data_IF_383369308779
#
_entry.id   IF_383369308779
#
_cell.length_a   1.000
_cell.length_b   1.000
_cell.length_c   1.000
_cell.angle_alpha   90.00
_cell.angle_beta   90.00
_cell.angle_gamma   90.00
#
_symmetry.space_group_name_H-M   'P 1'
#
loop_
_entity.id
_entity.type
_entity.pdbx_description
1 polymer ?
#
# COMPACT_ATOMS: atom_id res chain seq x y z
N UNK A 1 25.83 23.54 16.10
CA UNK A 1 25.60 22.54 16.95
C UNK A 1 24.57 21.69 16.77
N UNK A 2 24.18 21.14 16.34
CA UNK A 2 22.84 19.60 16.26
C UNK A 2 22.47 20.03 17.92
N UNK A 3 21.41 19.96 18.10
CA UNK A 3 20.51 19.78 19.72
C UNK A 3 21.61 18.49 20.25
N UNK A 4 21.59 18.33 21.36
CA UNK A 4 22.08 16.94 22.24
C UNK A 4 21.02 15.73 21.92
N UNK A 5 19.66 16.47 21.38
CA UNK A 5 18.24 15.32 21.94
C UNK A 5 18.14 15.29 19.96
N UNK A 6 18.53 15.84 19.29
CA UNK A 6 18.08 15.25 17.72
C UNK A 6 18.46 14.17 17.28
N UNK A 7 17.67 13.24 17.13
CA UNK A 7 17.60 12.13 16.62
C UNK A 7 18.13 12.23 14.89
N UNK A 8 18.93 11.38 14.27
CA UNK A 8 18.76 11.63 12.86
C UNK A 8 17.44 11.11 12.24
N UNK A 9 16.29 10.86 12.82
CA UNK A 9 14.81 10.63 12.59
C UNK A 9 14.15 11.81 12.40
N UNK A 10 14.79 13.17 13.32
CA UNK A 10 13.72 14.24 13.47
C UNK A 10 14.25 15.23 12.13
N UNK A 11 14.69 15.13 11.17
CA UNK A 11 15.04 15.33 9.98
C UNK A 11 14.41 14.68 8.97
N UNK A 12 13.47 13.86 9.45
CA UNK A 12 12.77 12.57 8.51
C UNK A 12 11.27 12.78 8.78
N UNK A 13 10.03 13.51 7.98
CA UNK A 13 8.84 13.26 8.60
C UNK A 13 8.66 11.74 7.78
N UNK A 14 8.86 10.65 8.41
CA UNK A 14 9.23 9.23 8.31
C UNK A 14 7.75 8.41 7.48
N UNK A 15 6.80 9.08 7.58
CA UNK A 15 5.39 8.81 6.70
C UNK A 15 4.19 10.08 6.71
N UNK A 16 5.03 11.15 6.10
CA UNK A 16 4.59 11.90 5.85
C UNK A 16 2.84 11.80 4.96
N UNK A 17 3.11 11.42 4.32
CA UNK A 17 1.80 10.81 3.35
C UNK A 17 0.55 10.27 4.30
N UNK A 18 0.84 9.78 5.60
CA UNK A 18 -0.11 9.10 6.53
C UNK A 18 -0.57 10.26 7.65
N UNK A 19 0.43 10.86 7.63
CA UNK A 19 0.23 11.59 9.43
C UNK A 19 1.84 13.02 8.92
N UNK A 20 1.56 13.64 8.48
CA UNK A 20 2.66 14.66 8.36
C UNK A 20 2.93 15.24 9.90
N UNK A 21 4.21 15.97 10.03
CA UNK A 21 4.86 16.18 11.41
C UNK A 21 5.23 17.74 11.14
N UNK A 22 5.61 17.47 9.89
CA UNK A 22 6.15 18.88 9.51
C UNK A 22 5.47 20.41 9.37
N UNK A 23 4.34 20.29 9.83
CA UNK A 23 3.22 21.57 10.12
C UNK A 23 2.15 21.20 11.53
N UNK A 24 2.79 20.07 12.04
CA UNK A 24 2.40 20.62 13.61
C UNK A 24 2.72 21.40 14.36
N UNK A 25 1.58 22.22 14.98
CA UNK A 25 1.85 23.63 15.86
C UNK A 25 2.05 22.70 17.25
N UNK A 26 1.88 21.76 17.62
CA UNK A 26 1.91 21.16 18.66
C UNK A 26 3.30 20.57 19.11
N UNK A 27 3.97 20.85 20.13
CA UNK A 27 5.51 20.29 20.98
C UNK A 27 4.82 18.83 20.97
N UNK A 28 4.65 18.20 20.26
CA UNK A 28 4.57 17.11 19.96
C UNK A 28 5.45 16.13 20.26
N UNK A 29 5.23 14.34 20.00
CA UNK A 29 6.37 13.67 20.39
C UNK A 29 7.45 14.10 19.19
N UNK A 30 7.25 14.51 18.45
CA UNK A 30 8.51 14.52 17.65
C UNK A 30 9.24 15.25 17.40
N UNK A 31 8.94 16.55 18.37
CA UNK A 31 9.97 17.84 18.85
C UNK A 31 9.55 19.22 17.96
N UNK A 32 7.72 19.23 17.68
CA UNK A 32 7.63 20.13 16.98
C UNK A 32 7.64 21.45 18.33
N UNK A 33 8.33 22.21 17.49
CA UNK A 33 8.51 23.25 18.58
C UNK A 33 7.86 24.28 19.28
N UNK A 34 8.07 24.43 20.55
CA UNK A 34 7.47 25.62 21.08
C UNK A 34 7.53 26.94 19.87
N UNK A 35 6.49 26.48 18.83
CA UNK A 35 6.72 28.39 18.34
C UNK A 35 6.81 27.66 16.91
N UNK A 36 6.54 27.27 16.37
CA UNK A 36 6.68 27.13 14.85
C UNK A 36 7.39 25.86 14.32
N UNK A 37 6.54 25.03 13.74
CA UNK A 37 6.46 24.12 12.55
C UNK A 37 8.06 23.59 12.17
N UNK A 38 8.33 22.72 10.96
CA UNK A 38 9.14 22.50 10.14
C UNK A 38 10.29 22.47 11.49
N UNK A 39 10.43 21.30 11.71
CA UNK A 39 11.18 20.85 12.94
C UNK A 39 12.49 21.70 13.23
N UNK A 40 12.25 22.71 13.91
CA UNK A 40 12.66 23.82 14.50
C UNK A 40 13.97 24.89 13.06
N UNK A 41 12.96 24.85 12.48
CA UNK A 41 13.99 25.64 11.15
C UNK A 41 14.78 24.59 10.31
N UNK A 42 14.76 23.46 10.79
CA UNK A 42 15.94 22.47 10.52
C UNK A 42 15.31 21.88 8.82
N UNK A 43 16.15 21.74 8.28
CA UNK A 43 15.90 21.34 6.77
C UNK A 43 15.93 19.95 7.42
N UNK A 44 14.84 19.42 6.31
CA UNK A 44 14.21 17.84 6.36
C UNK A 44 13.69 17.55 5.25
N UNK A 45 13.07 16.14 5.29
CA UNK A 45 12.76 15.26 4.30
C UNK A 45 11.69 14.88 4.31
N UNK A 46 10.78 15.25 3.77
CA UNK A 46 9.38 14.47 2.97
C UNK A 46 9.49 13.12 2.69
N UNK A 47 9.20 11.94 3.34
CA UNK A 47 9.34 11.21 3.36
C UNK A 47 8.19 9.80 3.21
N UNK A 48 8.00 8.99 2.49
CA UNK A 48 6.83 7.87 2.23
C UNK A 48 7.67 6.37 3.19
N UNK A 49 6.97 6.50 4.35
CA UNK A 49 6.84 4.39 4.63
C UNK A 49 5.57 3.76 4.56
N UNK A 50 5.07 2.67 3.09
CA UNK A 50 3.96 2.39 2.83
C UNK A 50 3.44 1.06 3.57
N UNK A 51 4.89 0.59 4.10
CA UNK A 51 4.35 -0.71 4.78
C UNK A 51 4.94 -0.79 5.63
N UNK A 52 5.10 -0.33 7.08
CA UNK A 52 5.31 -0.63 8.12
C UNK A 52 5.21 -1.99 8.79
N UNK A 53 6.66 -2.40 9.57
CA UNK A 53 6.55 -4.18 9.87
C UNK A 53 6.69 -4.94 8.79
N UNK A 54 7.11 -4.39 7.65
CA UNK A 54 7.44 -5.42 6.30
C UNK A 54 6.03 -6.11 6.12
N UNK A 55 4.87 -5.44 6.08
CA UNK A 55 3.89 -6.20 5.31
C UNK A 55 3.72 -6.03 3.90
N UNK A 56 3.30 -7.51 3.11
CA UNK A 56 3.51 -7.29 1.79
C UNK A 56 2.27 -7.45 1.14
N UNK A 57 1.22 -6.92 1.46
CA UNK A 57 0.09 -6.74 0.82
C UNK A 57 -0.32 -5.60 0.05
N UNK A 58 -1.27 -5.29 -0.52
CA UNK A 58 -1.49 -4.16 -1.67
C UNK A 58 -2.14 -3.09 -0.75
N UNK A 59 -1.31 -2.24 -0.79
CA UNK A 59 -1.84 -0.80 0.33
C UNK A 59 -1.24 0.59 -0.12
N UNK A 60 -1.45 1.49 0.00
CA UNK A 60 -1.20 2.84 -0.21
C UNK A 60 -2.05 4.11 -0.30
N UNK A 61 -1.13 5.36 -0.52
CA UNK A 61 -2.11 6.67 0.12
C UNK A 61 -1.68 7.47 -0.71
N UNK A 62 -2.31 7.05 -2.47
CA UNK A 62 -1.68 7.95 -3.57
C UNK A 62 -2.14 9.38 -3.03
N UNK A 63 -3.73 9.52 -3.43
CA UNK A 63 -3.80 10.99 -3.21
C UNK A 63 -3.08 12.05 -2.19
N UNK A 64 -2.83 11.38 -0.90
CA UNK A 64 -2.20 11.71 0.34
C UNK A 64 -0.56 12.40 -0.13
N UNK A 65 0.12 11.78 -0.67
CA UNK A 65 1.56 12.05 -1.09
C UNK A 65 1.75 12.62 -2.34
N UNK A 66 0.81 12.58 -3.27
CA UNK A 66 0.58 13.32 -4.33
C UNK A 66 0.04 15.04 -3.97
N UNK A 67 -0.39 15.01 -3.01
CA UNK A 67 -1.20 16.26 -2.71
C UNK A 67 -0.10 16.59 -1.57
N UNK A 68 -0.03 16.13 -0.35
CA UNK A 68 1.33 16.36 0.31
C UNK A 68 2.26 17.26 0.28
N UNK A 69 3.31 16.20 -1.08
CA UNK A 69 4.17 17.13 -1.21
C UNK A 69 4.32 18.21 -2.04
N UNK A 70 3.05 18.04 -3.02
CA UNK A 70 2.77 19.49 -3.89
C UNK A 70 2.88 20.91 -2.51
N UNK A 71 1.75 20.30 -1.50
CA UNK A 71 1.48 21.41 -0.50
C UNK A 71 2.94 21.82 0.47
N UNK A 72 3.90 20.64 0.70
CA UNK A 72 4.95 20.60 1.48
C UNK A 72 5.56 21.67 0.98
N UNK A 73 5.94 21.44 -0.41
CA UNK A 73 7.04 21.91 -0.98
C UNK A 73 5.95 24.27 -1.37
N UNK A 74 4.87 24.44 -0.81
CA UNK A 74 4.63 25.73 -1.25
C UNK A 74 4.55 25.98 0.18
N UNK A 75 4.25 25.47 1.60
CA UNK A 75 4.19 26.12 2.14
C UNK A 75 5.43 26.13 3.40
N UNK A 76 6.30 24.74 3.14
CA UNK A 76 7.58 25.04 4.00
C UNK A 76 8.86 25.28 3.77
N UNK A 77 9.46 26.31 4.52
CA UNK A 77 10.49 26.85 3.80
C UNK A 77 11.67 25.86 4.15
N UNK A 78 11.69 24.92 4.54
CA UNK A 78 13.00 24.64 5.34
C UNK A 78 12.86 22.63 4.68
N UNK A 79 11.96 22.25 3.72
CA UNK A 79 11.40 21.35 3.10
C UNK A 79 12.85 20.97 2.46
N UNK A 80 14.06 20.00 2.04
CA UNK A 80 14.74 20.20 1.67
C UNK A 80 14.82 18.74 0.36
N UNK A 81 13.52 18.20 0.19
CA UNK A 81 13.67 17.18 -0.64
C UNK A 81 12.53 16.06 -0.06
N UNK A 82 12.43 14.93 -0.80
CA UNK A 82 11.13 13.55 -0.69
C UNK A 82 12.39 12.10 -0.58
N UNK A 83 12.02 11.34 0.08
CA UNK A 83 12.36 10.21 0.35
C UNK A 83 11.85 9.29 0.55
N UNK A 84 11.96 8.20 0.77
CA UNK A 84 11.83 6.43 1.39
C UNK A 84 11.99 5.89 2.18
N UNK A 85 11.45 5.67 3.43
CA UNK A 85 11.81 4.70 4.50
C UNK A 85 11.23 3.35 4.76
N UNK A 86 11.11 2.70 3.31
CA UNK A 86 11.02 1.45 3.06
C UNK A 86 11.42 0.34 4.45
N UNK A 87 10.29 -0.26 4.72
CA UNK A 87 10.36 -1.92 5.30
C UNK A 87 10.16 -3.01 4.70
N UNK A 88 9.41 -2.88 3.31
CA UNK A 88 9.53 -3.61 2.39
C UNK A 88 9.16 -3.26 1.34
N UNK A 89 9.93 -3.03 0.45
CA UNK A 89 10.59 -2.75 -0.99
C UNK A 89 10.26 -2.81 -2.07
N UNK A 90 9.67 -4.63 -2.06
CA UNK A 90 9.47 -5.43 -2.90
C UNK A 90 8.05 -5.50 -3.85
N UNK A 91 7.41 -4.52 -3.27
CA UNK A 91 5.43 -4.62 -3.30
C UNK A 91 5.20 -3.44 -3.87
N UNK A 92 3.69 -3.26 -4.48
CA UNK A 92 3.45 -1.95 -4.84
C UNK A 92 4.55 -1.05 -5.74
N UNK A 93 4.81 -1.38 -7.04
CA UNK A 93 6.04 -0.49 -7.50
C UNK A 93 5.44 0.89 -8.25
N UNK A 94 4.59 0.95 -8.21
CA UNK A 94 3.38 1.54 -8.86
C UNK A 94 3.54 3.40 -7.61
N UNK A 95 3.44 2.87 -6.83
CA UNK A 95 3.65 3.77 -5.12
C UNK A 95 4.93 4.42 -5.45
N UNK A 96 6.20 3.62 -5.45
CA UNK A 96 7.23 4.30 -5.45
C UNK A 96 7.94 5.00 -6.70
N UNK A 97 7.34 4.58 -8.24
CA UNK A 97 7.59 5.19 -9.29
C UNK A 97 6.68 6.66 -9.17
N UNK A 98 5.83 6.32 -8.67
CA UNK A 98 4.43 7.66 -8.61
C UNK A 98 5.26 8.82 -7.65
N UNK A 99 5.78 8.39 -6.45
CA UNK A 99 6.32 9.04 -5.22
C UNK A 99 7.14 9.83 -5.87
N UNK A 100 8.45 9.15 -6.64
CA UNK A 100 9.51 10.19 -6.79
C UNK A 100 9.21 10.97 -8.60
N UNK A 101 8.01 10.85 -9.33
CA UNK A 101 7.90 11.63 -10.43
C UNK A 101 7.44 12.67 -10.04
N UNK A 102 6.87 12.75 -8.75
CA UNK A 102 5.49 13.91 -8.13
C UNK A 102 6.70 14.96 -8.31
N UNK A 103 8.06 15.14 -7.95
CA UNK A 103 9.06 15.84 -7.42
C UNK A 103 9.26 16.46 -9.28
N UNK A 104 9.56 15.79 -10.18
CA UNK A 104 9.37 16.14 -11.55
C UNK A 104 8.22 16.65 -12.32
N UNK A 105 7.22 16.89 -11.60
CA UNK A 105 6.11 17.58 -11.93
C UNK A 105 6.06 19.15 -11.93
N UNK A 106 6.91 20.00 -12.32
CA UNK A 106 6.86 21.22 -12.30
C UNK A 106 7.01 22.17 -13.56
N UNK A 107 6.05 23.41 -13.31
CA UNK A 107 6.71 23.93 -14.44
C UNK A 107 7.29 25.14 -14.12
N UNK A 108 8.55 24.76 -13.63
CA UNK A 108 9.63 25.20 -13.78
C UNK A 108 9.79 26.60 -12.79
N UNK A 109 8.83 27.13 -12.26
CA UNK A 109 8.73 27.54 -11.13
C UNK A 109 8.18 26.69 -9.36
N UNK A 110 6.85 25.98 -9.46
CA UNK A 110 6.48 25.38 -8.48
C UNK A 110 6.25 23.89 -9.09
N UNK A 111 6.34 22.58 -7.98
CA UNK A 111 5.61 21.64 -7.96
C UNK A 111 3.96 21.69 -8.14
N UNK A 112 3.78 20.64 -9.54
CA UNK A 112 2.17 20.69 -10.02
C UNK A 112 1.53 19.17 -9.19
N UNK A 113 0.70 19.53 -9.49
CA UNK A 113 -0.22 18.09 -8.83
C UNK A 113 -0.09 17.36 -10.23
N UNK A 114 0.65 15.77 -9.88
CA UNK A 114 0.33 15.04 -11.02
C UNK A 114 -1.31 14.51 -11.75
N UNK A 115 -1.50 14.73 -13.18
CA UNK A 115 -2.74 14.31 -13.55
C UNK A 115 -2.72 12.60 -13.37
N UNK A 116 -3.53 12.19 -12.38
CA UNK A 116 -3.05 10.57 -12.34
C UNK A 116 -3.67 9.79 -13.44
N UNK A 117 -4.94 10.02 -14.00
CA UNK A 117 -5.67 9.44 -15.49
C UNK A 117 -4.74 9.71 -16.34
N UNK A 118 -3.68 10.38 -16.45
CA UNK A 118 -2.77 10.09 -17.45
C UNK A 118 -2.05 9.60 -17.25
N UNK A 119 -1.34 9.65 -16.07
CA UNK A 119 -0.20 8.65 -15.05
C UNK A 119 -0.28 7.46 -15.13
N UNK A 120 -1.68 7.04 -15.04
CA UNK A 120 -1.74 5.70 -15.06
C UNK A 120 -1.73 5.02 -15.93
N UNK A 121 -2.42 6.04 -17.25
CA UNK A 121 -2.53 4.85 -18.57
C UNK A 121 -0.40 4.88 -19.10
N UNK A 122 -0.10 5.95 -18.75
CA UNK A 122 1.39 5.94 -19.31
C UNK A 122 2.31 5.17 -18.39
N UNK A 123 1.78 4.71 -16.96
CA UNK A 123 2.21 3.60 -16.26
C UNK A 123 2.20 2.26 -16.69
N UNK A 124 1.19 2.19 -16.95
CA UNK A 124 0.27 0.96 -17.62
C UNK A 124 1.22 0.93 -19.01
N UNK A 125 1.02 1.40 -19.90
CA UNK A 125 1.63 1.04 -21.66
C UNK A 125 3.20 0.95 -20.98
N UNK A 126 4.35 1.99 -20.13
CA UNK A 126 5.39 1.51 -20.18
C UNK A 126 5.97 0.04 -18.69
N UNK A 127 5.01 0.14 -18.13
CA UNK A 127 5.47 -0.97 -17.08
C UNK A 127 4.97 -2.37 -18.03
N UNK A 128 4.15 -2.86 -19.07
CA UNK A 128 3.57 -3.49 -18.77
C UNK A 128 3.84 -4.35 -21.27
N UNK A 129 4.65 -2.60 -21.51
CA UNK A 129 4.61 -2.74 -22.60
C UNK A 129 3.85 -2.67 -23.98
N UNK A 130 2.54 -2.44 -23.62
CA UNK A 130 1.58 -2.62 -24.46
C UNK A 130 0.65 -1.37 -23.91
N UNK A 131 -0.02 -0.96 -24.60
CA UNK A 131 -1.49 -0.03 -24.35
C UNK A 131 -2.60 -1.44 -24.05
N UNK A 132 -3.09 -0.80 -22.85
CA UNK A 132 -4.09 -1.87 -22.50
C UNK A 132 -5.52 -0.96 -21.74
N UNK A 133 -6.52 -0.78 -22.13
CA UNK A 133 -7.72 0.02 -21.41
C UNK A 133 -8.14 -1.10 -20.16
N UNK A 134 -8.42 -2.18 -20.16
CA UNK A 134 -8.63 -3.61 -19.52
C UNK A 134 -7.70 -2.75 -18.17
N UNK A 135 -6.36 -2.96 -18.10
CA UNK A 135 -5.56 -3.00 -17.58
C UNK A 135 -5.44 -1.53 -16.74
N UNK A 136 -5.89 -0.32 -17.48
CA UNK A 136 -5.66 0.80 -17.00
C UNK A 136 -7.32 1.06 -16.18
N UNK A 137 -8.00 0.44 -16.34
CA UNK A 137 -9.52 0.37 -16.02
C UNK A 137 -8.95 -0.18 -14.30
N UNK A 138 -8.17 -1.55 -14.35
CA UNK A 138 -7.86 -2.02 -13.56
C UNK A 138 -7.16 -1.30 -12.36
N UNK A 139 -6.39 -0.31 -12.62
CA UNK A 139 -5.19 0.32 -12.30
C UNK A 139 -6.41 1.02 -11.50
N UNK A 140 -7.61 2.31 -12.27
CA UNK A 140 -8.32 2.69 -11.59
C UNK A 140 -9.07 2.53 -10.15
N UNK A 141 -9.46 1.11 -10.31
CA UNK A 141 -9.87 0.60 -9.43
C UNK A 141 -8.85 0.27 -8.28
N UNK A 142 -7.90 -0.34 -8.91
CA UNK A 142 -6.58 -0.68 -7.59
C UNK A 142 -6.34 0.73 -6.98
N UNK A 143 -6.06 1.86 -7.12
CA UNK A 143 -6.42 3.21 -6.71
C UNK A 143 -7.30 3.83 -5.89
N UNK A 144 -8.91 3.08 -6.33
CA UNK A 144 -9.73 3.57 -5.67
C UNK A 144 -10.24 2.32 -4.39
N UNK A 145 -9.50 1.76 -4.55
CA UNK A 145 -9.65 0.55 -3.07
C UNK A 145 -8.34 0.62 -2.27
N UNK A 146 -7.24 -0.58 -2.95
CA UNK A 146 -5.98 -0.48 -2.10
C UNK A 146 -5.21 0.31 -2.00
N UNK A 147 -5.06 1.13 -2.93
CA UNK A 147 -4.07 2.76 -3.00
C UNK A 147 -4.58 3.74 -2.48
N UNK A 148 -5.54 3.60 -2.40
CA UNK A 148 -6.36 4.70 -1.37
C UNK A 148 -7.73 4.11 -0.44
N UNK A 149 -7.20 3.57 0.42
CA UNK A 149 -8.82 2.89 1.27
C UNK A 149 -9.46 4.38 2.07
N UNK A 150 -10.45 4.26 2.03
CA UNK A 150 -11.53 5.27 2.49
C UNK A 150 -11.33 5.13 4.40
N UNK A 151 -11.01 4.35 4.73
CA UNK A 151 -10.92 4.21 6.11
C UNK A 151 -9.40 4.50 6.64
N UNK A 152 -8.42 5.51 6.57
CA UNK A 152 -7.27 5.20 7.47
C UNK A 152 -6.24 6.06 7.02
N UNK A 153 -6.01 6.95 7.40
CA UNK A 153 -4.66 7.61 7.95
C UNK A 153 -4.14 7.22 8.54
N UNK A 154 -3.93 6.15 9.65
CA UNK A 154 -3.67 5.59 10.84
C UNK A 154 -3.40 4.05 10.37
N UNK A 155 -3.40 3.54 9.66
CA UNK A 155 -3.23 1.73 8.87
C UNK A 155 -1.93 2.29 8.44
N UNK A 156 -0.76 2.09 9.36
CA UNK A 156 0.54 1.63 8.64
C UNK A 156 1.42 0.42 7.53
N UNK A 157 0.02 0.64 6.66
CA UNK A 157 0.28 -0.97 5.71
C UNK A 157 -0.67 -1.94 5.71
N UNK A 158 -0.20 -2.43 4.67
CA UNK A 158 -1.65 -3.52 4.32
C UNK A 158 -2.00 -4.30 5.44
N UNK A 159 -3.39 -4.86 5.14
CA UNK A 159 -4.24 -5.70 5.89
C UNK A 159 -3.25 -6.81 6.16
N UNK A 160 -3.29 -7.47 7.40
CA UNK A 160 -2.35 -8.79 7.38
C UNK A 160 -3.40 -10.04 7.48
N UNK A 161 -2.84 -10.67 6.32
CA UNK A 161 -3.20 -11.98 5.87
C UNK A 161 -3.05 -13.16 7.17
N UNK A 162 -4.87 -13.59 7.55
CA UNK A 162 -4.58 -14.46 8.34
C UNK A 162 -4.23 -15.90 7.63
N UNK A 163 -3.52 -16.26 6.37
CA UNK A 163 -2.79 -17.26 5.97
C UNK A 163 -1.21 -16.87 6.86
N UNK A 164 -0.66 -15.57 6.99
CA UNK A 164 0.33 -15.77 7.61
C UNK A 164 0.18 -15.63 9.57
N UNK A 165 -1.01 -15.86 9.64
CA UNK A 165 -0.78 -15.69 11.45
C UNK A 165 -1.20 -16.97 11.93
N UNK A 166 -0.90 -17.40 13.17
CA UNK A 166 -0.90 -18.65 13.74
C UNK A 166 -2.79 -19.13 13.75
N UNK A 167 -2.74 -20.26 13.67
CA UNK A 167 -4.16 -21.00 13.77
C UNK A 167 -4.26 -20.41 14.68
N UNK A 168 -5.87 -19.82 14.44
CA UNK A 168 -6.97 -19.42 15.89
C UNK A 168 -8.16 -19.44 15.40
N UNK A 169 -9.21 -19.27 16.26
CA UNK A 169 -10.35 -18.67 16.13
C UNK A 169 -11.26 -17.33 15.54
N UNK A 170 -10.22 -16.94 16.80
CA UNK A 170 -10.23 -15.30 16.13
C UNK A 170 -8.68 -14.50 15.80
N UNK A 171 -8.97 -14.36 14.71
CA UNK A 171 -7.36 -13.62 14.05
C UNK A 171 -7.57 -12.42 14.30
N UNK A 172 -7.40 -11.58 14.85
CA UNK A 172 -7.25 -10.38 14.69
C UNK A 172 -5.74 -9.34 14.17
N UNK A 173 -4.80 -10.32 13.95
CA UNK A 173 -3.37 -9.98 13.86
C UNK A 173 -2.91 -10.83 13.36
N UNK A 174 -1.48 -10.77 12.68
CA UNK A 174 -0.64 -11.92 12.47
C UNK A 174 0.62 -11.17 12.83
N UNK A 175 1.32 -9.99 13.58
CA UNK A 175 2.14 -9.22 14.17
C UNK A 175 1.56 -8.10 14.68
N UNK A 176 2.25 -7.50 15.90
CA UNK A 176 1.78 -6.45 17.00
C UNK A 176 1.69 -5.50 16.60
N UNK A 177 2.23 -5.04 15.30
CA UNK A 177 1.45 -3.56 14.61
C UNK A 177 0.81 -3.49 13.74
N UNK A 178 -0.26 -4.73 13.46
CA UNK A 178 -0.83 -5.12 12.51
C UNK A 178 -1.88 -5.30 13.05
N UNK A 179 -3.55 -5.30 11.69
CA UNK A 179 -4.37 -6.08 11.74
C UNK A 179 -5.12 -6.91 10.64
N UNK A 180 -6.13 -7.93 10.82
CA UNK A 180 -6.16 -8.30 9.49
C UNK A 180 -7.73 -7.49 9.12
N UNK A 181 -7.91 -6.15 9.48
CA UNK A 181 -9.35 -5.75 9.24
C UNK A 181 -9.00 -4.96 7.73
N UNK A 182 -9.55 -5.73 6.38
CA UNK A 182 -9.67 -5.28 5.51
C UNK A 182 -10.77 -3.89 5.26
N UNK A 183 -10.51 -3.02 4.47
CA UNK A 183 -11.23 -1.79 5.37
C UNK A 183 -11.68 -0.98 3.81
N UNK A 184 -11.29 -1.91 2.48
CA UNK A 184 -12.16 -1.81 0.96
C UNK A 184 -12.63 -2.41 0.48
N UNK A 185 -13.38 -2.29 -0.56
CA UNK A 185 -14.57 -3.07 -1.11
C UNK A 185 -13.74 -4.46 -2.01
N UNK A 186 -13.76 -5.84 -1.36
CA UNK A 186 -13.01 -6.72 -1.85
C UNK A 186 -13.48 -6.93 -3.19
N UNK A 187 -14.86 -6.77 -3.25
CA UNK A 187 -15.54 -7.09 -5.20
C UNK A 187 -14.78 -6.23 -6.01
N UNK A 188 -15.07 -5.54 -5.82
CA UNK A 188 -13.55 -4.18 -6.24
C UNK A 188 -12.56 -4.73 -6.76
N UNK A 189 -11.80 -5.29 -5.73
CA UNK A 189 -10.70 -5.75 -6.05
C UNK A 189 -10.72 -6.92 -6.87
N UNK A 190 -11.76 -8.21 -7.01
CA UNK A 190 -12.03 -9.32 -7.76
C UNK A 190 -12.35 -8.71 -9.08
N UNK A 191 -13.41 -7.90 -9.07
CA UNK A 191 -12.83 -6.98 -10.72
C UNK A 191 -11.75 -6.48 -11.18
N UNK A 192 -10.91 -6.04 -10.24
CA UNK A 192 -9.39 -5.30 -11.24
C UNK A 192 -8.87 -6.79 -11.84
N UNK A 193 -8.80 -7.54 -10.55
CA UNK A 193 -8.13 -8.80 -11.26
C UNK A 193 -8.51 -9.21 -12.47
N UNK A 194 -10.07 -9.68 -12.96
CA UNK A 194 -10.52 -10.05 -13.42
C UNK A 194 -10.42 -8.86 -15.01
N UNK A 195 -10.14 -7.84 -15.24
CA UNK A 195 -9.63 -6.80 -15.50
C UNK A 195 -7.70 -7.24 -16.08
N UNK A 196 -7.63 -7.37 -15.65
CA UNK A 196 -5.36 -7.29 -15.35
C UNK A 196 -6.01 -8.78 -16.37
N UNK A 197 -7.03 -10.07 -15.95
CA UNK A 197 -6.61 -11.42 -16.87
C UNK A 197 -7.27 -11.17 -18.06
N UNK A 198 -8.28 -10.09 -18.70
CA UNK A 198 -9.05 -9.52 -19.85
C UNK A 198 -8.03 -9.72 -20.98
N UNK A 199 -6.55 -9.19 -20.62
CA UNK A 199 -5.70 -8.65 -21.75
C UNK A 199 -4.63 -10.08 -21.18
N UNK A 200 -4.70 -10.77 -20.69
CA UNK A 200 -3.75 -11.64 -20.68
C UNK A 200 -2.94 -12.21 -21.87
N UNK A 201 -3.33 -13.06 -22.70
CA UNK A 201 -2.68 -13.02 -23.85
C UNK A 201 -1.56 -12.14 -24.50
N UNK A 202 -1.98 -10.86 -24.10
CA UNK A 202 -1.70 -9.74 -25.18
C UNK A 202 -0.24 -9.54 -23.89
N UNK A 203 -0.27 -9.35 -22.36
CA UNK A 203 0.27 -8.63 -21.17
C UNK A 203 1.29 -9.74 -21.27
N UNK A 204 0.95 -10.85 -21.31
CA UNK A 204 1.65 -12.35 -19.99
C UNK A 204 3.14 -12.06 -20.45
N UNK A 205 3.92 -11.88 -21.65
CA UNK A 205 5.41 -11.87 -21.66
C UNK A 205 5.88 -10.54 -20.93
N UNK A 206 5.31 -9.88 -20.24
CA UNK A 206 5.89 -8.58 -19.48
C UNK A 206 5.72 -9.18 -18.27
N UNK A 207 7.01 -8.68 -17.92
CA UNK A 207 7.76 -9.18 -16.52
C UNK A 207 6.69 -8.23 -15.30
N UNK A 208 6.58 -6.83 -15.69
CA UNK A 208 5.98 -5.79 -14.95
C UNK A 208 4.41 -6.62 -14.55
N UNK A 209 3.76 -7.03 -15.64
CA UNK A 209 2.77 -7.60 -15.73
C UNK A 209 1.94 -8.60 -15.16
N UNK A 210 3.19 -9.73 -14.96
CA UNK A 210 3.20 -10.82 -14.56
C UNK A 210 3.32 -10.61 -13.23
N UNK A 211 4.20 -9.89 -12.39
CA UNK A 211 3.92 -9.22 -11.16
C UNK A 211 3.28 -8.85 -10.80
N UNK A 212 2.74 -7.92 -10.99
CA UNK A 212 1.34 -6.78 -10.52
C UNK A 212 0.30 -7.39 -11.06
N UNK A 213 -0.12 -8.55 -11.73
CA UNK A 213 -1.10 -9.71 -11.59
C UNK A 213 -1.13 -10.41 -10.77
N UNK A 214 -0.18 -11.15 -10.56
CA UNK A 214 0.16 -12.03 -9.10
C UNK A 214 0.08 -11.21 -7.75
N UNK A 215 0.34 -10.08 -7.56
CA UNK A 215 0.32 -9.02 -6.19
C UNK A 215 -0.92 -8.97 -6.13
N UNK A 216 -2.22 -9.18 -7.29
CA UNK A 216 -3.05 -8.71 -7.29
C UNK A 216 -4.35 -9.85 -6.69
N UNK A 217 -3.74 -10.77 -7.36
CA UNK A 217 -4.16 -12.30 -7.38
C UNK A 217 -4.17 -12.49 -5.80
N UNK A 218 -2.52 -12.80 -5.06
CA UNK A 218 -2.97 -12.66 -3.80
C UNK A 218 -3.21 -12.36 -3.17
N UNK A 219 -3.46 -11.32 -3.35
CA UNK A 219 -4.44 -10.12 -2.06
C UNK A 219 -5.87 -10.19 -2.49
N UNK A 220 -6.74 -11.19 -3.70
CA UNK A 220 -7.62 -11.65 -3.46
C UNK A 220 -7.96 -12.71 -2.82
N UNK A 221 -6.76 -14.14 -3.11
CA UNK A 221 -6.79 -14.88 -2.55
C UNK A 221 -6.75 -14.57 -0.61
N UNK A 222 -5.85 -13.74 0.03
CA UNK A 222 -5.54 -13.57 1.27
C UNK A 222 -6.98 -12.73 1.71
N UNK A 223 -7.92 -11.85 1.02
CA UNK A 223 -9.17 -11.57 1.20
C UNK A 223 -9.92 -12.94 1.85
N UNK A 224 -10.13 -13.86 0.54
CA UNK A 224 -11.08 -14.78 0.03
C UNK A 224 -10.60 -15.69 1.37
N UNK A 225 -9.34 -16.12 1.97
CA UNK A 225 -8.84 -16.66 2.92
C UNK A 225 -9.42 -16.79 4.37
N UNK A 226 -9.37 -14.97 4.60
CA UNK A 226 -10.23 -14.45 5.85
C UNK A 226 -11.50 -14.87 5.97
N UNK A 227 -12.41 -14.63 4.71
CA UNK A 227 -13.58 -15.02 4.52
C UNK A 227 -14.00 -16.80 5.34
N UNK A 228 -13.11 -17.97 4.66
CA UNK A 228 -13.32 -19.28 4.90
C UNK A 228 -12.69 -19.13 6.78
N UNK A 229 -11.66 -18.71 6.83
CA UNK A 229 -11.60 -18.69 8.25
C UNK A 229 -12.63 -18.54 9.28
N UNK A 230 -13.16 -17.34 9.20
CA UNK A 230 -14.13 -16.92 9.91
C UNK A 230 -15.48 -17.54 9.82
N UNK A 231 -15.57 -18.40 8.61
CA UNK A 231 -16.98 -19.33 8.23
C UNK A 231 -16.62 -20.79 9.44
N UNK A 232 -15.23 -21.11 9.09
CA UNK A 232 -14.79 -21.97 9.88
C UNK A 232 -14.63 -21.57 11.62
N UNK A 233 -14.34 -20.88 11.63
CA UNK A 233 -14.22 -20.36 13.28
C UNK A 233 -15.82 -20.54 13.92
N UNK A 234 -16.96 -20.18 13.14
CA UNK A 234 -18.30 -20.24 13.16
C UNK A 234 -19.08 -21.56 13.07
N UNK A 235 -18.60 -22.31 12.27
CA UNK A 235 -18.83 -24.09 12.37
C UNK A 235 -18.11 -24.64 13.26
N UNK A 236 -17.19 -24.27 13.55
CA UNK A 236 -16.24 -24.84 15.28
C UNK A 236 -17.49 -24.83 15.91
N UNK A 237 -17.53 -23.55 16.66
CA UNK A 237 -18.45 -23.04 17.31
C UNK A 237 -19.97 -23.67 17.68
N UNK A 238 -20.30 -23.68 16.49
CA UNK A 238 -21.56 -24.27 16.48
C UNK A 238 -21.68 -26.09 16.49
N UNK A 239 -20.40 -26.60 16.65
CA UNK A 239 -20.57 -27.96 16.56
C UNK A 239 -20.82 -28.90 15.16
N UNK A 240 -20.50 -27.80 13.91
CA UNK A 240 -20.79 -28.59 12.91
C UNK A 240 -19.70 -28.84 12.05
N UNK A 241 -19.19 -30.29 13.01
CA UNK A 241 -17.74 -30.47 12.11
C UNK A 241 -17.98 -30.66 10.24
N UNK A 242 -18.97 -31.42 9.80
CA UNK A 242 -19.21 -31.58 8.40
C UNK A 242 -18.53 -29.99 8.11
N UNK A 243 -19.52 -29.33 8.07
CA UNK A 243 -19.35 -27.87 7.45
C UNK A 243 -17.82 -27.40 8.07
N UNK A 244 -16.96 -27.39 9.44
CA UNK A 244 -15.73 -26.83 9.28
C UNK A 244 -14.64 -28.12 8.93
N UNK A 245 -15.17 -28.95 8.56
CA UNK A 245 -14.17 -29.92 7.10
C UNK A 245 -14.03 -28.88 6.03
N UNK A 246 -15.18 -29.10 5.43
CA UNK A 246 -15.48 -28.75 4.37
C UNK A 246 -14.76 -27.24 4.16
N UNK A 247 -15.28 -26.31 4.89
CA UNK A 247 -14.14 -25.00 4.65
C UNK A 247 -12.64 -25.12 4.75
N UNK A 248 -12.54 -25.93 5.81
CA UNK A 248 -10.30 -26.42 6.40
C UNK A 248 -9.89 -26.70 4.95
N UNK A 249 -10.86 -27.56 4.16
CA UNK A 249 -10.40 -27.91 2.39
C UNK A 249 -10.57 -26.87 1.55
N UNK A 250 -10.90 -26.23 1.64
CA UNK A 250 -11.30 -24.76 0.94
C UNK A 250 -10.00 -23.68 1.28
N UNK A 251 -10.19 -23.96 2.85
CA UNK A 251 -8.62 -22.76 3.36
C UNK A 251 -7.49 -23.41 2.76
N UNK A 252 -7.57 -24.81 3.17
CA UNK A 252 -5.76 -24.72 2.62
C UNK A 252 -5.66 -24.93 1.27
N UNK A 253 -6.94 -25.28 0.33
CA UNK A 253 -6.53 -25.14 -0.95
C UNK A 253 -6.43 -23.60 -1.48
N UNK A 254 -6.51 -22.81 -1.18
CA UNK A 254 -6.47 -21.01 -1.07
C UNK A 254 -4.65 -20.87 -0.64
N UNK A 255 -4.48 -21.48 0.43
CA UNK A 255 -2.58 -21.69 0.69
C UNK A 255 -2.17 -22.39 -0.73
N UNK A 256 -2.45 -23.45 -0.95
CA UNK A 256 -1.91 -23.99 -1.93
C UNK A 256 -1.60 -23.11 -3.47
N UNK A 257 -2.49 -22.67 -3.93
CA UNK A 257 -3.09 -22.19 -5.07
C UNK A 257 -1.76 -20.45 -4.97
N UNK A 258 -1.78 -19.94 -3.82
CA UNK A 258 -1.13 -18.51 -3.37
C UNK A 258 0.19 -19.07 -3.62
N UNK A 259 0.85 -19.95 -2.95
CA UNK A 259 1.81 -20.54 -3.01
C UNK A 259 2.61 -21.29 -4.71
N UNK A 260 1.48 -21.35 -5.76
CA UNK A 260 1.32 -22.03 -6.69
C UNK A 260 2.01 -20.89 -7.85
N UNK A 261 1.04 -19.34 -7.75
CA UNK A 261 1.12 -18.44 -8.08
C UNK A 261 2.69 -17.81 -7.85
N UNK A 262 3.28 -18.18 -6.85
CA UNK A 262 4.77 -17.31 -6.60
C UNK A 262 5.65 -18.11 -7.48
N UNK A 263 5.55 -19.02 -7.17
CA UNK A 263 6.56 -20.37 -8.11
C UNK A 263 6.69 -19.89 -9.30
N UNK A 264 5.72 -19.51 -9.84
CA UNK A 264 5.56 -19.03 -11.57
C UNK A 264 6.63 -18.03 -11.58
N UNK A 265 6.40 -17.04 -10.80
CA UNK A 265 7.21 -15.49 -11.08
C UNK A 265 8.51 -15.98 -10.66
N UNK A 266 9.22 -16.58 -9.76
CA UNK A 266 10.36 -17.20 -9.71
C UNK A 266 11.29 -17.71 -10.62
N UNK A 267 10.62 -18.18 -11.67
CA UNK A 267 11.09 -18.76 -12.83
C UNK A 267 11.45 -18.14 -13.85
#
# INVERSE_FOLDING_TARGET
>A
CLPKTAWPSDFLDLYAEKTPHWNETNPGYYGGAEGGGEFLNTPWVYCMLNNFGGRLGLHGHIDNYVEGIVNASKQAEHMAGIGITPEASVNNPVLYDLFFETIWADDGNNLQKINLDKWFKNYVTRRYGADSDSAYQAMEILHDTVYNPAYNMKVQGAPESVVNARPGLDIGAASTWGNAVVDYDKKKLEKAAELLLADYDKLKNSAGYQYDLANVLEQVLSNTAQEYQKKMAAAFRSGDAEEFSTLSDKFLSIIDKADDERADIDE
#
